data_IF_700662712635
#
_entry.id   IF_700662712635
#
_cell.length_a   1.000
_cell.length_b   1.000
_cell.length_c   1.000
_cell.angle_alpha   90.00
_cell.angle_beta   90.00
_cell.angle_gamma   90.00
#
_symmetry.space_group_name_H-M   'P 1'
#
loop_
_entity.id
_entity.type
_entity.pdbx_description
1 polymer ?
#
# COMPACT_ATOMS: atom_id res chain seq x y z
N UNK A 1 3.06 7.20 1.85
CA UNK A 1 4.38 7.82 1.41
C UNK A 1 3.97 9.75 1.07
N UNK A 2 3.04 10.13 1.26
CA UNK A 2 2.40 11.74 0.83
C UNK A 2 3.61 12.64 1.45
N UNK A 3 3.53 12.25 3.17
CA UNK A 3 4.23 12.90 4.07
C UNK A 3 5.86 13.17 3.93
N UNK A 4 6.51 12.16 3.24
CA UNK A 4 7.95 11.95 3.49
C UNK A 4 8.57 11.76 4.97
N UNK A 5 7.75 10.97 5.80
CA UNK A 5 7.68 10.88 7.37
C UNK A 5 8.41 9.22 6.90
N UNK A 6 8.28 8.76 6.16
CA UNK A 6 8.74 6.75 6.19
C UNK A 6 10.00 6.64 6.22
N UNK A 7 11.19 7.55 5.68
CA UNK A 7 12.35 7.33 5.58
C UNK A 7 12.71 7.95 7.18
N UNK A 8 12.27 8.85 7.88
CA UNK A 8 12.80 8.66 9.03
C UNK A 8 12.17 7.32 10.12
N UNK A 9 10.77 7.38 9.70
CA UNK A 9 10.27 5.69 10.55
C UNK A 9 11.62 4.40 10.38
N UNK A 10 11.84 4.38 8.99
CA UNK A 10 12.59 3.16 8.66
C UNK A 10 13.98 3.15 9.16
N UNK A 11 14.75 4.17 9.22
CA UNK A 11 15.69 4.68 10.24
C UNK A 11 15.26 4.23 11.73
N UNK A 12 14.51 4.17 12.42
CA UNK A 12 14.75 3.79 13.95
C UNK A 12 13.93 2.45 14.33
N UNK A 13 13.68 1.83 13.11
CA UNK A 13 12.97 0.60 12.99
C UNK A 13 13.93 -0.93 13.24
N UNK A 14 14.03 -1.63 14.01
CA UNK A 14 15.17 -2.29 13.93
C UNK A 14 14.60 -3.75 13.17
N UNK A 15 13.55 -4.12 13.52
CA UNK A 15 12.86 -5.41 12.54
C UNK A 15 12.34 -5.32 10.85
N UNK A 16 11.45 -5.90 10.48
CA UNK A 16 10.62 -6.09 9.50
C UNK A 16 9.82 -5.03 9.64
N UNK A 17 9.41 -4.31 8.70
CA UNK A 17 8.29 -2.63 8.37
C UNK A 17 6.92 -3.50 7.54
N UNK A 18 6.36 -3.06 7.79
CA UNK A 18 4.46 -3.27 7.77
C UNK A 18 4.29 -2.07 6.83
N UNK A 19 4.21 -1.68 5.53
CA UNK A 19 3.65 0.00 5.24
C UNK A 19 2.07 -0.32 4.58
N UNK A 20 1.07 0.03 5.23
CA UNK A 20 -0.18 -0.32 4.56
C UNK A 20 -1.22 0.91 4.53
N UNK A 21 -1.73 0.80 3.84
CA UNK A 21 -2.50 1.67 3.19
C UNK A 21 -3.63 1.48 1.54
N UNK A 22 -4.17 2.34 1.03
CA UNK A 22 -5.13 2.16 -0.12
C UNK A 22 -3.94 2.65 -1.35
N UNK A 23 -2.98 3.63 -0.44
CA UNK A 23 -2.53 4.66 -1.64
C UNK A 23 -0.69 3.59 -1.67
N UNK A 24 -0.67 2.73 -0.65
CA UNK A 24 0.66 2.25 -0.66
C UNK A 24 1.20 1.31 -2.10
N UNK A 25 2.02 1.83 -2.53
CA UNK A 25 2.72 1.67 -4.33
C UNK A 25 3.31 -0.18 -3.48
N UNK A 26 2.95 -1.02 -4.10
CA UNK A 26 3.16 -2.05 -4.50
C UNK A 26 4.60 -2.74 -5.14
N UNK A 27 5.55 -1.92 -4.73
CA UNK A 27 6.82 -1.45 -5.38
C UNK A 27 7.92 -1.75 -3.99
N UNK A 28 8.84 -3.01 -4.04
CA UNK A 28 9.61 -3.36 -3.12
C UNK A 28 10.61 -2.50 -2.73
N UNK A 29 11.14 -1.22 -3.74
CA UNK A 29 11.84 -0.13 -3.53
C UNK A 29 10.85 0.89 -2.61
N UNK A 30 9.62 0.77 -2.44
CA UNK A 30 8.91 1.75 -1.24
C UNK A 30 9.61 1.59 0.34
N UNK A 31 9.92 0.20 0.72
CA UNK A 31 10.59 -0.26 1.80
C UNK A 31 12.19 0.34 2.16
N UNK A 32 12.68 1.20 0.71
CA UNK A 32 14.25 1.52 1.18
C UNK A 32 15.00 0.69 0.96
N UNK A 33 14.94 -0.50 0.99
CA UNK A 33 15.66 -1.38 1.38
C UNK A 33 15.64 -2.55 2.61
N UNK A 34 14.51 -2.17 3.06
CA UNK A 34 13.83 -2.67 4.85
C UNK A 34 13.45 -4.12 4.02
N UNK A 35 13.48 -5.20 4.82
CA UNK A 35 12.91 -6.21 4.63
C UNK A 35 11.68 -6.14 5.32
N UNK A 36 10.73 -6.59 4.74
CA UNK A 36 9.12 -6.36 5.67
C UNK A 36 7.94 -6.89 4.05
N UNK A 37 6.74 -5.80 4.77
CA UNK A 37 5.55 -6.62 3.47
C UNK A 37 5.06 -4.83 3.45
N UNK A 38 4.37 -4.42 2.06
CA UNK A 38 3.66 -3.80 1.53
C UNK A 38 2.39 -3.71 1.29
N UNK A 39 1.62 -3.38 2.31
CA UNK A 39 -0.31 -3.82 2.30
C UNK A 39 -0.91 -2.68 1.55
N UNK A 40 -1.11 -2.72 0.33
CA UNK A 40 -1.69 -1.88 -0.45
C UNK A 40 -3.42 -2.40 -1.41
N UNK A 41 -3.63 -1.46 -1.83
CA UNK A 41 -4.97 -2.29 -2.91
C UNK A 41 -4.47 -2.36 -4.44
N UNK A 42 -4.95 -2.95 -4.98
CA UNK A 42 -4.84 -3.18 -6.58
C UNK A 42 -6.55 -2.69 -6.97
N UNK A 43 -6.38 -1.76 -8.47
CA UNK A 43 -7.40 -1.63 -8.88
C UNK A 43 -8.17 -2.73 -9.85
N UNK A 44 -9.13 -3.12 -9.36
CA UNK A 44 -9.93 -3.51 -10.36
C UNK A 44 -10.75 -3.47 -11.83
N UNK A 45 -11.53 -2.39 -11.49
CA UNK A 45 -12.27 -1.87 -12.10
C UNK A 45 -12.18 -0.08 -12.35
N UNK A 46 -11.05 0.32 -13.09
CA UNK A 46 -10.52 1.31 -13.21
C UNK A 46 -11.46 2.53 -13.71
N UNK A 47 -12.43 2.12 -14.39
CA UNK A 47 -13.52 3.47 -15.08
C UNK A 47 -14.53 3.66 -13.39
N UNK A 48 -14.91 2.79 -13.03
CA UNK A 48 -15.36 2.78 -11.58
C UNK A 48 -14.57 2.84 -10.43
N UNK A 49 -13.40 3.11 -10.03
CA UNK A 49 -12.56 3.68 -9.80
C UNK A 49 -12.35 4.85 -9.60
N UNK A 50 -12.75 5.56 -10.99
CA UNK A 50 -12.05 7.51 -11.52
C UNK A 50 -13.01 7.89 -11.11
N UNK A 51 -14.58 7.16 -11.70
CA UNK A 51 -15.88 8.05 -11.14
C UNK A 51 -16.01 8.00 -9.56
N UNK A 52 -15.64 6.95 -8.95
CA UNK A 52 -16.13 7.23 -7.46
C UNK A 52 -15.31 7.78 -6.90
N UNK A 53 -13.86 8.29 -7.25
CA UNK A 53 -12.61 9.02 -6.51
C UNK A 53 -13.19 9.86 -6.78
N UNK A 54 -13.89 10.58 -8.08
CA UNK A 54 -14.28 11.67 -8.63
C UNK A 54 -15.43 12.22 -7.62
N UNK A 55 -16.44 11.50 -7.24
CA UNK A 55 -17.40 11.81 -5.97
C UNK A 55 -17.38 11.68 -5.09
N UNK A 56 -15.77 11.77 -4.68
CA UNK A 56 -15.40 11.72 -3.40
C UNK A 56 -15.39 10.71 -2.43
N UNK A 57 -15.94 9.45 -3.27
CA UNK A 57 -15.67 8.28 -2.24
C UNK A 57 -14.48 7.69 -1.54
N UNK A 58 -14.49 7.55 -0.27
CA UNK A 58 -13.11 7.15 0.24
C UNK A 58 -12.66 5.38 0.14
N UNK A 59 -11.22 5.08 -0.23
CA UNK A 59 -11.44 4.08 -0.06
C UNK A 59 -11.73 3.07 0.55
N UNK A 60 -12.67 2.62 1.42
CA UNK A 60 -13.54 2.23 2.19
C UNK A 60 -14.65 1.26 1.60
N UNK A 61 -14.89 2.44 1.00
CA UNK A 61 -16.44 2.57 -0.14
C UNK A 61 -15.82 1.86 -1.18
N UNK A 62 -14.71 1.78 -1.75
CA UNK A 62 -14.62 1.21 -3.22
C UNK A 62 -13.87 -0.11 -3.34
N UNK A 63 -13.34 -0.74 -1.47
CA UNK A 63 -13.37 -1.94 -1.22
C UNK A 63 -14.49 -2.67 -1.00
N UNK A 64 -15.70 -2.44 -0.51
CA UNK A 64 -17.09 -2.64 -0.36
C UNK A 64 -17.50 -3.03 -1.60
N UNK A 65 -17.45 -2.14 -3.23
CA UNK A 65 -17.23 -2.47 -4.09
C UNK A 65 -16.96 -3.12 -5.23
N UNK A 66 -15.94 -3.63 -4.35
CA UNK A 66 -14.85 -4.40 -4.48
C UNK A 66 -14.55 -3.87 -6.37
N UNK A 67 -14.21 -2.85 -6.13
CA UNK A 67 -13.47 -1.66 -7.07
C UNK A 67 -12.08 -1.59 -6.74
N UNK A 68 -11.56 -2.18 -5.82
CA UNK A 68 -10.02 -2.20 -4.96
C UNK A 68 -10.17 -3.23 -4.60
N UNK A 69 -9.05 -4.42 -4.55
CA UNK A 69 -8.99 -5.18 -3.78
C UNK A 69 -7.53 -5.25 -2.93
N UNK A 70 -7.27 -5.71 -1.66
CA UNK A 70 -6.39 -5.66 -1.11
C UNK A 70 -5.17 -7.14 -1.14
N UNK A 71 -3.91 -6.00 -1.44
CA UNK A 71 -2.75 -7.20 -2.01
C UNK A 71 -1.75 -6.64 -0.93
N UNK A 72 -0.64 -7.34 -0.46
CA UNK A 72 0.59 -7.93 0.23
C UNK A 72 1.34 -8.16 -0.45
N UNK A 73 2.55 -7.40 -1.05
CA UNK A 73 4.25 -8.24 -1.32
C UNK A 73 4.88 -8.08 -0.34
N UNK A 74 5.43 -9.13 -0.20
CA UNK A 74 6.52 -9.43 1.04
C UNK A 74 7.82 -9.07 0.35
N UNK A 75 8.71 -8.71 0.92
CA UNK A 75 10.03 -8.19 0.23
C UNK A 75 11.27 -8.36 1.21
N UNK A 76 11.78 -9.53 0.83
CA UNK A 76 12.77 -10.12 1.61
C UNK A 76 12.41 -11.08 3.54
N UNK A 77 11.25 -11.47 3.21
CA UNK A 77 10.74 -12.01 4.41
C UNK A 77 10.96 -13.61 3.83
N UNK A 78 11.47 -13.99 2.80
CA UNK A 78 11.73 -15.65 2.17
C UNK A 78 13.18 -16.12 2.02
N UNK A 79 13.50 -16.24 3.43
CA UNK A 79 15.02 -16.92 3.87
C UNK A 79 14.23 -17.84 4.88
N UNK A 80 14.03 -18.74 4.34
CA UNK A 80 13.79 -20.08 4.75
C UNK A 80 14.27 -21.12 3.97
#
# INVERSE_FOLDING_TARGET
MVNKTIDRVADLVRGPLLIVGPSTPLWPEALGGHEGALGGSLVRDLDAAVRMVELGYGAEHLLRQRVLEKATLLVGLNKS
#
